data_IF_548956083368
#
_entry.id   IF_548956083368
#
_cell.length_a   1.000
_cell.length_b   1.000
_cell.length_c   1.000
_cell.angle_alpha   90.00
_cell.angle_beta   90.00
_cell.angle_gamma   90.00
#
_symmetry.space_group_name_H-M   'P 1'
#
loop_
_entity.id
_entity.type
_entity.pdbx_description
1 polymer ?
#
# COMPACT_ATOMS: atom_id res chain seq x y z
N UNK A 1 0.01 25.56 12.84
CA UNK A 1 -1.05 25.64 12.08
C UNK A 1 -2.43 24.91 12.24
N UNK A 2 -3.75 25.47 12.15
CA UNK A 2 -5.05 25.09 13.00
C UNK A 2 -5.27 23.82 12.01
N UNK A 3 -5.33 22.94 12.56
CA UNK A 3 -6.52 21.31 12.56
C UNK A 3 -7.49 22.17 12.02
N UNK A 4 -7.84 21.57 10.66
CA UNK A 4 -9.52 21.74 9.81
C UNK A 4 -10.33 20.74 10.89
N UNK A 5 -11.68 21.17 10.77
CA UNK A 5 -12.20 20.29 11.82
C UNK A 5 -12.57 19.32 10.69
N UNK A 6 -12.50 17.89 11.30
CA UNK A 6 -12.75 16.87 11.08
C UNK A 6 -14.74 16.53 11.54
N UNK A 7 -15.04 15.50 11.03
CA UNK A 7 -16.32 15.23 10.90
C UNK A 7 -16.27 14.26 12.81
N UNK A 8 -17.23 14.80 13.54
CA UNK A 8 -17.41 14.36 14.93
C UNK A 8 -17.07 12.95 14.95
N UNK A 9 -16.02 12.39 16.12
CA UNK A 9 -15.64 11.01 16.31
C UNK A 9 -14.48 10.64 15.70
N UNK A 10 -14.02 11.38 14.78
CA UNK A 10 -12.94 10.96 13.75
C UNK A 10 -11.47 11.73 14.39
N UNK A 11 -10.42 10.49 14.93
CA UNK A 11 -9.49 10.95 15.07
C UNK A 11 -8.36 10.72 14.25
N UNK A 12 -7.55 11.64 13.61
CA UNK A 12 -6.49 11.30 12.88
C UNK A 12 -5.50 10.96 13.49
N UNK A 13 -4.78 9.40 12.97
CA UNK A 13 -3.71 8.82 13.64
C UNK A 13 -2.66 9.00 13.11
N UNK A 14 -2.26 8.84 11.90
CA UNK A 14 -1.23 9.42 11.19
C UNK A 14 -1.92 9.83 10.05
N UNK A 15 -0.70 10.41 9.08
CA UNK A 15 -0.87 10.61 7.91
C UNK A 15 0.73 11.16 6.73
N UNK A 16 0.18 10.69 5.58
CA UNK A 16 1.87 10.45 5.12
C UNK A 16 1.58 10.43 3.52
N UNK A 17 2.74 10.65 2.84
CA UNK A 17 2.50 9.40 1.59
C UNK A 17 2.63 8.16 1.43
N UNK A 18 1.88 8.44 0.18
CA UNK A 18 1.58 6.78 -0.41
C UNK A 18 1.93 6.22 -1.98
N UNK A 19 2.69 5.80 -2.29
CA UNK A 19 3.09 4.79 -3.44
C UNK A 19 1.95 3.60 -3.88
N UNK A 20 1.70 3.25 -5.18
CA UNK A 20 1.20 2.28 -5.48
C UNK A 20 2.52 1.49 -6.61
N UNK A 21 2.44 -0.32 -6.34
CA UNK A 21 3.36 -0.73 -7.36
C UNK A 21 2.45 -1.75 -7.70
N UNK A 22 3.43 -2.36 -8.95
CA UNK A 22 2.93 -3.99 -9.26
C UNK A 22 3.72 -4.40 -9.87
N UNK A 23 3.81 -5.78 -9.72
CA UNK A 23 5.15 -6.58 -10.25
C UNK A 23 4.15 -8.19 -11.36
N UNK A 24 4.87 -7.90 -12.39
CA UNK A 24 4.17 -8.75 -13.50
C UNK A 24 4.99 -9.85 -13.41
N UNK A 25 4.15 -11.34 -13.85
CA UNK A 25 4.26 -12.28 -13.70
C UNK A 25 5.75 -13.35 -13.80
N UNK A 26 6.26 -14.03 -13.63
CA UNK A 26 8.04 -14.38 -14.34
C UNK A 26 7.35 -14.63 -15.52
N UNK A 27 8.34 -13.93 -16.49
CA UNK A 27 8.77 -13.69 -17.54
C UNK A 27 7.70 -13.29 -18.71
N UNK A 28 6.65 -11.87 -17.96
CA UNK A 28 6.00 -10.87 -18.56
C UNK A 28 7.00 -9.77 -18.49
N UNK A 29 7.20 -9.28 -19.79
CA UNK A 29 7.93 -8.06 -19.60
C UNK A 29 7.10 -7.27 -20.06
N UNK A 30 6.08 -6.57 -20.70
CA UNK A 30 5.21 -6.36 -20.77
C UNK A 30 3.68 -6.78 -19.80
N UNK A 31 3.07 -6.32 -19.03
CA UNK A 31 1.50 -6.82 -18.69
C UNK A 31 0.43 -5.60 -19.18
N UNK A 32 -0.32 -6.73 -19.65
CA UNK A 32 -1.09 -6.25 -20.33
C UNK A 32 -2.85 -6.30 -19.47
N UNK A 33 -3.07 -6.48 -18.50
CA UNK A 33 -4.17 -6.47 -17.41
C UNK A 33 -3.68 -7.26 -16.43
N UNK A 34 -4.02 -7.55 -15.63
CA UNK A 34 -4.48 -7.95 -14.10
C UNK A 34 -4.15 -9.32 -13.61
N UNK A 35 -4.83 -10.00 -14.81
CA UNK A 35 -4.05 -11.77 -14.90
C UNK A 35 -2.80 -11.53 -14.67
N UNK A 36 -1.89 -10.68 -15.75
CA UNK A 36 -0.58 -10.54 -15.94
C UNK A 36 0.58 -9.85 -14.69
N UNK A 37 -0.19 -9.92 -13.18
CA UNK A 37 0.51 -9.84 -12.44
C UNK A 37 0.38 -10.90 -11.01
N UNK A 38 1.79 -10.14 -10.67
CA UNK A 38 2.07 -11.77 -9.57
C UNK A 38 1.58 -11.00 -8.54
N UNK A 39 2.30 -9.81 -8.52
CA UNK A 39 1.33 -8.74 -6.71
C UNK A 39 1.22 -7.54 -7.11
N UNK A 40 0.73 -6.83 -6.17
CA UNK A 40 -0.17 -5.60 -6.16
C UNK A 40 0.79 -5.31 -4.32
N UNK A 41 1.35 -3.71 -4.43
CA UNK A 41 1.93 -3.38 -3.32
C UNK A 41 1.31 -1.81 -3.03
N UNK A 42 1.36 -1.59 -1.49
CA UNK A 42 1.29 -0.20 -1.42
C UNK A 42 2.44 0.42 -0.40
N UNK A 43 3.04 1.45 -0.35
CA UNK A 43 3.86 1.93 0.28
C UNK A 43 3.22 3.09 1.06
N UNK A 44 3.63 2.87 2.22
CA UNK A 44 3.01 3.86 3.54
C UNK A 44 4.08 4.99 3.85
N UNK A 45 5.10 6.05 3.48
CA UNK A 45 5.74 6.46 4.26
C UNK A 45 5.13 8.18 5.13
N UNK A 46 5.70 7.78 6.30
CA UNK A 46 4.52 8.87 7.61
C UNK A 46 5.17 10.14 7.45
N UNK A 47 4.71 11.32 7.78
CA UNK A 47 5.12 12.18 8.14
C UNK A 47 5.95 12.74 9.33
N UNK A 48 5.57 11.81 10.09
CA UNK A 48 6.38 11.72 11.34
C UNK A 48 7.47 10.60 11.52
N UNK A 49 8.13 10.73 11.07
CA UNK A 49 9.32 9.48 11.06
C UNK A 49 10.24 9.29 12.30
N UNK A 50 9.52 10.29 13.16
CA UNK A 50 10.48 10.01 14.57
C UNK A 50 10.15 8.65 14.81
N UNK A 51 8.43 8.87 15.42
CA UNK A 51 7.76 7.66 15.64
C UNK A 51 7.46 6.30 15.14
N UNK A 52 7.25 6.76 13.51
CA UNK A 52 6.56 5.55 12.77
C UNK A 52 7.72 5.14 11.52
N UNK A 53 7.35 4.17 11.33
CA UNK A 53 8.71 3.48 10.12
C UNK A 53 7.91 3.55 9.09
N UNK A 54 8.53 3.77 7.79
CA UNK A 54 7.97 3.23 6.14
C UNK A 54 7.24 1.90 6.38
N UNK A 55 6.84 1.94 5.83
CA UNK A 55 5.68 0.67 5.43
C UNK A 55 5.94 0.05 3.97
N UNK A 56 6.04 -1.40 3.51
CA UNK A 56 5.42 -1.89 2.36
C UNK A 56 4.59 -2.72 2.79
N UNK A 57 3.43 -2.92 1.79
CA UNK A 57 2.24 -3.58 2.14
C UNK A 57 2.26 -4.72 0.92
N UNK A 58 1.95 -6.00 1.21
CA UNK A 58 1.60 -6.88 -0.39
C UNK A 58 0.12 -7.19 -0.36
N UNK A 59 -0.48 -7.28 -1.35
CA UNK A 59 -1.88 -7.29 -1.28
C UNK A 59 -2.12 -8.53 -2.35
N UNK A 60 -2.74 -9.26 -1.15
CA UNK A 60 -2.68 -10.60 -1.90
C UNK A 60 -3.34 -11.28 -2.73
N UNK A 61 -4.53 -11.08 -3.82
CA UNK A 61 -5.03 -10.95 -4.49
C UNK A 61 -4.58 -10.19 -5.79
N UNK A 62 -3.27 -9.24 -5.83
CA UNK A 62 -2.94 -8.73 -7.26
C UNK A 62 -3.61 -7.45 -7.52
N UNK A 63 -5.18 -6.94 -6.42
CA UNK A 63 -6.17 -5.75 -7.10
C UNK A 63 -6.46 -5.48 -5.78
N UNK A 64 -6.68 -3.89 -5.87
CA UNK A 64 -7.17 -3.59 -4.52
C UNK A 64 -8.69 -3.64 -4.58
N UNK A 65 -9.41 -3.95 -3.20
CA UNK A 65 -10.68 -4.02 -3.50
C UNK A 65 -11.46 -3.09 -3.67
N UNK A 66 -12.92 -3.91 -4.82
CA UNK A 66 -13.56 -2.59 -5.19
C UNK A 66 -14.41 -2.04 -3.84
N UNK A 67 -14.84 -0.85 -4.57
CA UNK A 67 -15.59 -0.01 -3.68
C UNK A 67 -16.88 0.62 -4.28
N UNK A 68 -18.20 -0.52 -3.90
CA UNK A 68 -19.92 -0.49 -4.21
C UNK A 68 -20.12 0.25 -3.64
N UNK A 69 -20.82 1.73 -3.88
CA UNK A 69 -21.91 2.52 -3.34
C UNK A 69 -22.79 1.58 -2.83
N UNK A 70 -23.35 1.50 -1.16
CA UNK A 70 -24.49 0.96 -0.82
C UNK A 70 -24.32 -0.60 -1.23
N UNK A 71 -23.34 -1.34 -0.96
CA UNK A 71 -23.25 -2.60 -1.13
C UNK A 71 -22.19 -2.93 -0.18
N UNK A 72 -22.23 -4.66 0.02
CA UNK A 72 -21.15 -5.13 0.95
C UNK A 72 -20.70 -6.62 0.62
N UNK A 73 -20.51 -6.53 -0.93
CA UNK A 73 -19.91 -7.57 -1.66
C UNK A 73 -18.61 -8.13 -1.21
N UNK A 74 -18.43 -9.75 -1.67
CA UNK A 74 -16.89 -10.25 -0.83
C UNK A 74 -16.53 -9.52 -1.69
N UNK A 75 -15.81 -8.99 -2.95
CA UNK A 75 -15.05 -8.30 -3.62
C UNK A 75 -14.84 -6.67 -3.15
N UNK A 76 -15.38 -6.47 -2.34
CA UNK A 76 -15.28 -5.04 -1.53
C UNK A 76 -14.52 -5.22 -0.26
N UNK A 77 -13.63 -7.25 -0.10
CA UNK A 77 -12.69 -7.14 0.64
C UNK A 77 -11.50 -8.02 0.35
N UNK A 78 -10.17 -7.49 0.73
CA UNK A 78 -9.35 -8.55 0.32
C UNK A 78 -8.04 -7.88 1.63
N UNK A 79 -6.62 -8.91 1.73
CA UNK A 79 -5.94 -9.12 2.35
C UNK A 79 -4.55 -8.37 2.45
N UNK A 80 -3.90 -7.59 3.01
CA UNK A 80 -2.62 -7.03 3.08
C UNK A 80 -2.09 -7.91 3.80
N UNK A 81 -0.42 -7.87 3.86
CA UNK A 81 0.20 -7.93 4.75
C UNK A 81 1.67 -7.04 4.88
N UNK A 82 2.06 -6.44 5.86
CA UNK A 82 3.28 -5.74 6.12
C UNK A 82 4.56 -6.66 5.26
N UNK A 83 4.95 -6.53 4.44
CA UNK A 83 6.15 -7.09 3.40
C UNK A 83 7.44 -6.44 3.76
N UNK A 84 7.87 -5.32 4.40
CA UNK A 84 8.93 -4.50 5.16
C UNK A 84 8.56 -3.98 5.56
N UNK A 85 9.76 -3.21 7.00
CA UNK A 85 9.18 -1.87 7.37
C UNK A 85 10.79 -1.52 7.03
N UNK A 86 11.39 -0.04 7.40
CA UNK A 86 12.68 0.63 7.80
C UNK A 86 12.47 1.73 7.34
N UNK A 87 13.39 2.44 8.87
CA UNK A 87 13.60 4.06 8.99
C UNK A 87 13.96 4.46 7.54
N UNK A 88 14.71 3.76 6.92
CA UNK A 88 15.43 4.39 5.69
C UNK A 88 14.37 3.86 4.66
N UNK A 89 13.61 5.05 4.46
CA UNK A 89 12.77 4.22 2.77
C UNK A 89 13.34 3.83 1.92
N UNK A 90 14.44 3.85 1.35
CA UNK A 90 14.71 2.85 0.33
C UNK A 90 15.05 1.68 0.38
N UNK A 91 15.05 1.59 1.94
CA UNK A 91 15.34 -0.31 2.13
C UNK A 91 14.01 -0.50 2.05
N UNK A 92 12.88 0.14 2.43
CA UNK A 92 11.31 -0.69 1.59
C UNK A 92 11.41 -0.69 0.33
N UNK A 93 11.80 0.06 -0.41
CA UNK A 93 11.74 0.37 -1.95
C UNK A 93 12.47 -0.64 -2.48
N UNK A 94 13.60 -1.20 -1.73
CA UNK A 94 14.79 -2.23 -2.33
C UNK A 94 14.27 -3.45 -1.92
N UNK A 95 13.25 -3.69 -1.26
CA UNK A 95 11.96 -4.80 -0.36
C UNK A 95 11.07 -5.54 -1.28
N UNK A 96 10.83 -4.56 -2.46
CA UNK A 96 10.04 -4.87 -3.84
C UNK A 96 11.13 -5.69 -4.08
N UNK A 97 11.99 -5.60 -4.28
CA UNK A 97 13.04 -6.72 -4.99
C UNK A 97 13.32 -7.88 -4.47
N UNK A 98 13.29 -8.40 -2.76
CA UNK A 98 13.70 -9.26 -2.08
C UNK A 98 12.69 -10.51 -2.01
N UNK A 99 12.93 -11.75 -1.74
CA UNK A 99 12.67 -13.25 -1.82
C UNK A 99 11.80 -13.45 -3.33
N UNK A 100 12.65 -13.19 -3.75
CA UNK A 100 12.18 -14.02 -5.31
C UNK A 100 13.14 -14.80 -5.82
N UNK A 101 12.47 -16.09 -5.99
CA UNK A 101 13.15 -17.50 -6.52
C UNK A 101 13.93 -17.22 -7.69
N UNK A 102 15.29 -17.06 -7.62
CA UNK A 102 16.51 -17.25 -8.77
C UNK A 102 15.53 -18.45 -9.52
N UNK A 103 15.73 -17.92 -10.98
CA UNK A 103 15.08 -18.62 -12.10
C UNK A 103 15.69 -19.40 -12.17
N UNK A 104 16.08 -20.94 -12.23
CA UNK A 104 16.27 -22.18 -12.58
C UNK A 104 17.58 -22.02 -13.92
N UNK A 105 18.64 -22.17 -13.58
CA UNK A 105 19.79 -22.08 -14.21
C UNK A 105 19.28 -23.06 -15.84
N UNK A 106 19.50 -23.20 -16.99
CA UNK A 106 20.11 -21.83 -17.58
C UNK A 106 19.33 -21.05 -18.53
N UNK A 107 18.69 -20.23 -18.39
CA UNK A 107 18.30 -19.36 -19.04
C UNK A 107 18.95 -18.08 -18.30
N UNK A 108 19.93 -17.77 -20.23
CA UNK A 108 21.23 -17.02 -19.75
C UNK A 108 20.81 -15.33 -20.31
N UNK A 109 19.83 -15.13 -19.74
CA UNK A 109 19.62 -13.38 -18.98
C UNK A 109 18.13 -13.41 -18.66
N UNK A 110 17.58 -12.97 -17.44
CA UNK A 110 16.16 -12.83 -16.65
C UNK A 110 16.51 -11.33 -16.40
N UNK A 111 15.61 -10.37 -17.32
CA UNK A 111 15.42 -8.96 -16.26
C UNK A 111 14.70 -9.07 -15.29
N UNK A 112 15.75 -8.29 -14.48
CA UNK A 112 14.95 -7.83 -12.54
C UNK A 112 13.28 -8.03 -12.85
N UNK A 113 12.85 -8.53 -11.61
CA UNK A 113 11.75 -8.20 -11.52
C UNK A 113 11.07 -6.95 -11.13
N UNK A 114 11.68 -6.48 -11.40
CA UNK A 114 10.68 -4.87 -11.57
C UNK A 114 9.57 -4.42 -11.21
N UNK A 115 9.22 -3.74 -10.16
CA UNK A 115 7.82 -3.16 -9.69
C UNK A 115 7.60 -1.81 -10.37
N UNK A 116 6.78 -1.98 -11.58
CA UNK A 116 6.56 -0.22 -11.92
C UNK A 116 5.75 0.22 -10.84
N UNK A 117 5.98 1.65 -10.43
CA UNK A 117 4.95 2.64 -9.83
C UNK A 117 3.53 3.05 -10.34
N UNK A 118 2.39 2.81 -10.02
CA UNK A 118 1.41 2.84 -10.45
C UNK A 118 0.57 4.00 -9.88
N UNK A 119 0.86 4.68 -8.53
CA UNK A 119 0.37 5.95 -8.33
C UNK A 119 1.61 6.41 -7.03
N UNK A 120 0.68 7.88 -7.23
CA UNK A 120 1.27 8.26 -5.78
C UNK A 120 0.86 9.44 -5.13
N UNK A 121 0.83 9.85 -3.77
CA UNK A 121 -0.38 10.54 -3.17
C UNK A 121 -0.32 10.77 -1.95
N UNK A 122 -1.14 10.90 -1.08
CA UNK A 122 -1.08 11.35 0.33
C UNK A 122 -2.14 10.52 0.46
N UNK A 123 -2.02 10.12 1.96
CA UNK A 123 -2.53 9.20 3.11
C UNK A 123 -3.23 9.89 4.32
N UNK A 124 -4.16 9.24 4.97
CA UNK A 124 -4.46 9.48 6.17
C UNK A 124 -4.52 7.71 6.41
N UNK A 125 -4.26 8.03 8.06
CA UNK A 125 -4.98 7.00 9.29
C UNK A 125 -5.71 7.32 10.17
N UNK A 126 -7.20 7.13 10.23
CA UNK A 126 -7.76 7.75 10.80
C UNK A 126 -9.18 6.89 11.72
N UNK A 127 -9.03 7.25 13.13
CA UNK A 127 -9.89 6.60 13.87
C UNK A 127 -11.64 7.02 13.14
N UNK A 128 -12.51 6.21 13.48
CA UNK A 128 -14.17 6.79 13.34
C UNK A 128 -14.68 5.68 14.26
N UNK A 129 -15.03 5.42 15.00
CA UNK A 129 -16.20 5.58 15.86
C UNK A 129 -15.66 4.01 16.60
N UNK A 130 -15.67 2.74 15.99
CA UNK A 130 -15.26 1.88 16.03
C UNK A 130 -14.11 0.53 15.04
N UNK A 131 -14.04 1.79 13.94
CA UNK A 131 -13.11 1.32 12.57
C UNK A 131 -12.24 2.43 12.68
N UNK A 132 -11.07 1.66 11.71
CA UNK A 132 -10.10 2.77 11.55
C UNK A 132 -9.70 2.59 9.42
N UNK A 133 -9.90 3.81 9.21
CA UNK A 133 -9.89 4.11 7.88
C UNK A 133 -8.11 4.57 7.47
N UNK A 134 -7.83 3.83 6.42
CA UNK A 134 -6.75 4.48 5.66
C UNK A 134 -7.89 4.72 4.39
N UNK A 135 -7.23 6.30 4.33
CA UNK A 135 -8.22 7.23 3.37
C UNK A 135 -6.65 7.81 2.52
N UNK A 136 -6.40 8.06 1.09
CA UNK A 136 -5.86 8.08 0.34
C UNK A 136 -6.71 9.12 -0.83
N UNK A 137 -5.45 10.37 -1.35
CA UNK A 137 -5.72 10.49 -2.62
C UNK A 137 -4.35 10.77 -3.61
N UNK A 138 -5.08 11.06 -4.74
CA UNK A 138 -3.16 10.84 -6.00
C UNK A 138 -3.40 12.06 -5.96
N UNK A 139 -1.55 12.51 -6.27
CA UNK A 139 -1.28 13.18 -7.25
C UNK A 139 -0.78 12.89 -8.19
N UNK A 140 -0.40 11.51 -8.60
CA UNK A 140 -0.56 11.48 -10.00
C UNK A 140 -0.93 9.51 -9.78
N UNK A 141 -0.94 9.28 -11.16
CA UNK A 141 -1.56 10.05 -11.90
C UNK A 141 -3.01 11.11 -11.65
N UNK A 142 -2.82 12.52 -12.35
CA UNK A 142 -4.30 13.18 -11.99
C UNK A 142 -5.13 12.56 -12.38
N UNK A 143 -5.12 11.99 -13.44
CA UNK A 143 -6.64 11.03 -14.03
C UNK A 143 -5.67 9.42 -14.12
N UNK A 144 -6.34 8.31 -13.34
CA UNK A 144 -6.27 7.19 -13.69
C UNK A 144 -6.43 6.97 -14.80
N UNK A 145 -5.65 6.33 -15.07
CA UNK A 145 -5.34 5.51 -16.71
C UNK A 145 -5.68 3.63 -16.57
N UNK A 146 -5.70 3.26 -17.47
CA UNK A 146 -5.60 1.75 -17.75
C UNK A 146 -5.24 1.09 -16.81
N UNK A 147 -3.79 1.71 -16.36
CA UNK A 147 -3.46 0.48 -14.98
C UNK A 147 -4.27 0.61 -13.53
N UNK A 148 -3.77 1.89 -13.16
CA UNK A 148 -4.84 2.42 -12.19
C UNK A 148 -6.84 1.91 -12.13
N UNK A 149 -7.16 2.10 -13.47
CA UNK A 149 -8.80 0.98 -13.15
C UNK A 149 -8.93 -0.31 -13.33
N UNK A 150 -7.71 -0.89 -14.16
CA UNK A 150 -7.34 -2.14 -13.68
C UNK A 150 -7.39 -2.96 -12.73
N UNK A 151 -6.38 -2.32 -11.85
CA UNK A 151 -5.56 -2.60 -10.22
C UNK A 151 -5.91 -1.91 -9.15
N UNK A 152 -7.67 -1.04 -9.47
CA UNK A 152 -8.73 -0.56 -9.08
C UNK A 152 -7.92 0.36 -8.13
N UNK A 153 -6.94 1.01 -8.44
CA UNK A 153 -6.72 2.55 -7.35
C UNK A 153 -7.61 3.43 -8.24
N UNK A 154 -8.36 3.85 -7.43
CA UNK A 154 -8.65 5.07 -7.54
C UNK A 154 -8.07 6.52 -7.25
N UNK A 155 -8.83 7.49 -7.53
CA UNK A 155 -8.05 8.61 -7.50
C UNK A 155 -8.33 9.49 -6.21
N UNK A 156 -9.43 9.05 -5.61
CA UNK A 156 -9.79 8.95 -3.95
C UNK A 156 -10.40 7.91 -3.52
N UNK A 157 -9.95 6.83 -2.22
CA UNK A 157 -10.66 6.28 -1.57
C UNK A 157 -10.68 6.18 0.05
N UNK A 158 -11.70 5.49 0.01
CA UNK A 158 -11.28 4.93 1.53
C UNK A 158 -11.89 3.76 2.16
N UNK A 159 -10.54 2.79 2.96
CA UNK A 159 -10.77 1.48 3.00
C UNK A 159 -10.44 1.61 4.82
N UNK A 160 -11.64 0.43 5.41
CA UNK A 160 -11.77 0.39 6.49
C UNK A 160 -10.43 -0.70 6.59
N UNK A 161 -9.16 -0.46 7.21
CA UNK A 161 -8.79 -1.57 7.93
C UNK A 161 -8.54 -2.14 8.98
N UNK A 162 -8.37 -3.62 9.41
CA UNK A 162 -8.17 -4.00 10.77
C UNK A 162 -6.55 -4.99 10.70
N UNK A 163 -6.63 -4.86 11.99
CA UNK A 163 -5.50 -5.84 12.20
C UNK A 163 -5.78 -7.13 12.94
N UNK A 164 -5.06 -8.54 12.19
CA UNK A 164 -5.50 -9.55 12.29
C UNK A 164 -4.52 -9.71 13.61
N UNK A 165 -4.84 -10.65 14.69
CA UNK A 165 -4.13 -11.19 15.16
C UNK A 165 -3.12 -12.21 14.84
N UNK A 166 -2.32 -12.55 15.13
CA UNK A 166 -0.85 -12.95 14.66
C UNK A 166 -0.95 -14.69 15.02
N UNK A 167 -1.97 -15.23 16.00
CA UNK A 167 -2.08 -16.89 16.14
C UNK A 167 -3.51 -17.12 15.97
N UNK A 168 -4.24 -16.29 15.64
CA UNK A 168 -5.46 -16.57 15.22
C UNK A 168 -5.26 -16.95 13.49
N UNK A 169 -6.74 -18.28 13.30
CA UNK A 169 -6.54 -18.96 11.87
C UNK A 169 -6.11 -17.99 11.11
N UNK A 170 -5.90 -18.14 9.59
CA UNK A 170 -5.71 -17.40 8.66
C UNK A 170 -6.22 -18.00 7.44
N UNK A 171 -6.64 -17.24 6.18
CA UNK A 171 -6.80 -17.68 4.95
C UNK A 171 -5.19 -17.63 4.23
N UNK A 172 -4.80 -16.65 5.19
CA UNK A 172 -3.01 -16.32 4.66
C UNK A 172 -2.16 -17.26 5.11
N UNK A 173 -1.64 -18.16 5.00
CA UNK A 173 -0.44 -18.43 6.16
C UNK A 173 1.12 -17.79 5.85
N UNK A 174 1.69 -17.30 6.25
CA UNK A 174 2.68 -16.73 5.88
C UNK A 174 3.91 -17.49 6.69
N UNK A 175 4.99 -17.48 6.54
CA UNK A 175 6.11 -18.24 6.79
C UNK A 175 6.61 -17.57 8.42
N UNK A 176 6.13 -16.38 8.89
CA UNK A 176 6.52 -15.49 9.71
C UNK A 176 5.19 -15.03 10.81
N UNK A 177 5.33 -14.68 11.89
CA UNK A 177 4.54 -13.90 12.63
C UNK A 177 5.07 -12.19 12.83
N UNK A 178 4.23 -11.37 12.69
CA UNK A 178 4.85 -10.22 13.26
C UNK A 178 5.22 -10.55 14.89
N UNK A 179 6.61 -10.11 14.94
CA UNK A 179 7.24 -9.66 16.80
C UNK A 179 6.61 -8.79 17.36
N UNK A 180 5.57 -8.82 17.47
CA UNK A 180 4.70 -7.64 18.30
C UNK A 180 5.42 -7.86 20.19
N UNK A 181 5.36 -6.41 20.66
CA UNK A 181 5.97 -6.66 22.02
C UNK A 181 4.45 -6.78 22.99
N UNK A 182 4.53 -7.21 23.95
CA UNK A 182 3.67 -7.64 24.92
C UNK A 182 2.53 -6.25 24.84
N UNK A 183 3.01 -5.26 24.81
CA UNK A 183 2.18 -3.78 24.74
C UNK A 183 1.22 -4.17 23.84
N UNK A 184 1.76 -3.96 22.89
CA UNK A 184 0.79 -4.51 21.46
C UNK A 184 -0.50 -5.78 21.35
N UNK A 185 0.57 -6.73 21.79
CA UNK A 185 -0.37 -8.39 21.94
C UNK A 185 -1.45 -7.76 22.59
N UNK A 186 -1.61 -7.63 23.98
CA UNK A 186 -2.40 -7.32 25.40
C UNK A 186 -3.34 -6.75 24.66
N UNK A 187 -3.75 -5.91 23.60
CA UNK A 187 -4.53 -4.92 22.86
C UNK A 187 -5.33 -5.76 21.82
N UNK A 188 -5.12 -6.97 21.38
CA UNK A 188 -6.23 -7.70 20.91
C UNK A 188 -7.03 -8.52 21.68
N UNK A 189 -6.68 -8.44 22.82
CA UNK A 189 -8.26 -8.71 24.41
C UNK A 189 -8.96 -10.01 23.81
N UNK A 190 -8.38 -11.53 23.29
CA UNK A 190 -8.87 -12.43 22.90
C UNK A 190 -9.42 -12.06 21.30
N UNK A 191 -9.72 -10.67 20.86
CA UNK A 191 -10.16 -10.63 19.85
C UNK A 191 -9.08 -11.29 18.43
N UNK A 192 -10.09 -11.93 17.80
CA UNK A 192 -9.18 -12.14 16.33
C UNK A 192 -8.69 -10.84 15.36
N UNK A 193 -9.13 -9.96 15.48
CA UNK A 193 -9.12 -8.51 15.00
C UNK A 193 -9.44 -7.61 15.57
N UNK A 194 -8.60 -6.33 15.25
CA UNK A 194 -8.98 -5.20 15.96
C UNK A 194 -8.49 -3.84 15.17
N UNK A 195 -8.75 -2.78 15.38
CA UNK A 195 -8.81 -1.87 14.11
C UNK A 195 -7.09 -1.52 14.32
N UNK A 196 -6.42 -0.53 13.53
CA UNK A 196 -4.99 -0.15 13.50
C UNK A 196 -5.12 0.80 14.19
N UNK A 197 -5.33 0.97 15.97
CA UNK A 197 -5.35 1.94 16.86
C UNK A 197 -4.40 1.20 17.82
N UNK A 198 -3.37 1.83 18.53
CA UNK A 198 -2.52 2.63 17.55
C UNK A 198 -2.08 1.87 16.06
N UNK A 199 -1.09 3.22 15.26
CA UNK A 199 -0.99 2.83 13.90
C UNK A 199 0.60 1.96 14.03
N UNK A 200 1.06 1.56 15.61
CA UNK A 200 2.59 0.62 15.47
C UNK A 200 2.28 -0.66 15.30
N UNK A 201 0.99 -1.10 15.52
CA UNK A 201 0.48 -2.53 14.73
C UNK A 201 0.90 -2.89 13.32
N UNK A 202 1.09 -1.64 12.54
CA UNK A 202 1.75 -1.68 10.78
C UNK A 202 2.89 -1.79 11.02
N UNK A 203 3.87 -1.60 12.18
CA UNK A 203 5.02 -1.66 12.39
C UNK A 203 5.85 -2.74 11.88
N UNK A 204 5.28 -3.45 11.81
CA UNK A 204 6.16 -5.05 12.20
C UNK A 204 6.09 -5.72 11.10
N UNK A 205 6.94 -6.23 9.83
CA UNK A 205 6.60 -7.46 9.21
C UNK A 205 5.75 -8.20 9.70
N UNK A 206 5.05 -9.08 8.30
CA UNK A 206 4.06 -10.07 8.70
C UNK A 206 2.91 -9.26 9.21
N UNK A 207 2.55 -8.36 9.82
CA UNK A 207 1.16 -8.21 10.05
C UNK A 207 0.42 -8.06 9.09
N UNK A 208 -0.73 -8.96 9.59
CA UNK A 208 -1.93 -8.81 8.45
C UNK A 208 -2.50 -7.98 8.77
N UNK A 209 -3.33 -7.25 7.47
CA UNK A 209 -4.56 -6.12 7.52
C UNK A 209 -5.47 -6.90 6.57
N UNK A 210 -6.95 -6.83 7.05
CA UNK A 210 -8.16 -6.78 6.32
C UNK A 210 -8.56 -5.32 5.86
N UNK A 211 -8.63 -5.52 4.13
CA UNK A 211 -8.91 -3.92 3.35
C UNK A 211 -10.32 -4.54 3.20
N UNK A 212 -11.61 -3.31 3.32
CA UNK A 212 -12.09 -3.41 3.45
C UNK A 212 -13.17 -1.70 2.54
N UNK A 213 -13.11 -1.75 1.05
CA UNK A 213 -14.12 -0.82 0.68
C UNK A 213 -15.21 -0.09 1.37
N UNK A 214 -14.73 1.23 1.72
CA UNK A 214 -15.83 1.51 2.65
C UNK A 214 -16.62 2.83 2.06
N UNK A 215 -15.98 3.96 1.03
CA UNK A 215 -16.03 5.29 0.56
C UNK A 215 -15.34 5.53 -0.76
N UNK A 216 -16.09 6.76 -1.71
CA UNK A 216 -14.69 6.75 -2.48
C UNK A 216 -14.99 8.57 -2.79
N UNK A 217 -15.59 9.00 -1.37
CA UNK A 217 -15.50 10.47 -1.55
C UNK A 217 -15.38 10.49 0.30
N UNK A 218 -13.50 11.13 0.44
CA UNK A 218 -13.26 11.13 1.95
C UNK A 218 -13.78 11.98 2.71
N UNK A 219 -13.66 13.00 2.08
CA UNK A 219 -14.01 14.86 2.33
C UNK A 219 -15.59 14.59 3.17
N UNK A 220 -16.43 13.89 2.09
CA UNK A 220 -18.28 13.39 2.78
C UNK A 220 -18.07 12.58 3.86
N UNK A 221 -17.25 11.63 3.57
CA UNK A 221 -17.08 10.31 4.56
C UNK A 221 -16.63 11.03 5.64
N UNK A 222 -15.50 11.40 6.47
CA UNK A 222 -14.83 11.62 7.45
C UNK A 222 -14.08 13.35 7.59
N UNK A 223 -14.89 14.10 6.73
CA UNK A 223 -13.97 15.23 6.77
C UNK A 223 -12.73 15.94 6.74
N UNK A 224 -12.10 14.69 6.08
CA UNK A 224 -10.47 14.90 6.23
C UNK A 224 -10.32 15.14 4.68
N UNK A 225 -9.63 16.53 4.42
CA UNK A 225 -8.85 17.26 3.07
C UNK A 225 -7.27 16.72 2.92
N UNK A 226 -6.78 15.69 2.08
CA UNK A 226 -5.55 15.36 1.48
C UNK A 226 -4.92 16.09 0.90
N UNK A 227 -3.98 17.05 1.37
CA UNK A 227 -2.96 18.07 0.62
C UNK A 227 -2.29 17.17 -0.32
N UNK A 228 -2.58 16.86 -1.39
CA UNK A 228 -2.43 16.10 -2.49
C UNK A 228 -0.86 16.95 -2.60
N UNK A 229 -0.65 18.52 -2.68
CA UNK A 229 0.88 19.00 -3.33
C UNK A 229 1.90 18.65 -2.31
N UNK A 230 1.74 17.97 -0.77
CA UNK A 230 2.78 18.50 -0.17
C UNK A 230 3.62 16.81 0.17
N UNK A 231 4.80 17.07 -0.25
CA UNK A 231 5.52 15.83 -0.39
C UNK A 231 6.42 15.56 1.19
N UNK A 232 6.70 14.49 1.81
CA UNK A 232 8.08 14.58 2.85
C UNK A 232 9.01 13.84 2.33
N UNK A 233 10.15 14.26 3.09
CA UNK A 233 11.33 13.59 2.90
C UNK A 233 11.48 12.43 2.50
N UNK A 234 11.14 11.40 2.93
CA UNK A 234 10.97 10.09 2.47
C UNK A 234 10.19 10.00 1.45
N UNK A 235 9.25 10.52 1.11
CA UNK A 235 8.87 10.07 -0.76
C UNK A 235 9.84 10.89 -1.78
N UNK A 236 10.32 12.02 -1.29
CA UNK A 236 11.28 12.61 -2.20
C UNK A 236 12.52 11.31 -2.65
N UNK A 237 13.10 10.99 -1.77
CA UNK A 237 14.04 9.95 -1.73
C UNK A 237 13.49 8.66 -2.20
N UNK A 238 12.56 8.18 -1.81
CA UNK A 238 11.85 6.67 -2.96
C UNK A 238 11.97 7.33 -4.23
N UNK A 239 11.53 8.59 -4.54
CA UNK A 239 11.19 8.74 -5.97
C UNK A 239 12.56 9.11 -6.58
N UNK A 240 13.66 9.91 -5.87
CA UNK A 240 15.00 9.79 -6.53
C UNK A 240 15.28 8.87 -7.01
N UNK A 241 15.41 7.56 -6.25
CA UNK A 241 15.86 6.00 -6.12
C UNK A 241 14.99 5.64 -6.99
N UNK A 242 13.77 5.72 -7.71
CA UNK A 242 13.30 4.94 -8.46
C UNK A 242 13.60 5.57 -9.95
N UNK A 243 13.77 6.88 -9.97
CA UNK A 243 14.28 7.13 -11.00
C UNK A 243 15.65 7.34 -11.68
N UNK A 244 16.41 6.93 -10.65
CA UNK A 244 18.06 5.84 -10.74
C UNK A 244 17.62 4.66 -11.43
N UNK A 245 16.86 3.84 -10.70
CA UNK A 245 16.30 2.43 -11.06
C UNK A 245 16.03 2.73 -12.69
N UNK A 246 14.77 3.57 -12.52
CA UNK A 246 14.33 3.79 -13.96
C UNK A 246 15.13 4.07 -15.31
N UNK A 247 16.31 4.41 -15.11
CA UNK A 247 17.58 4.37 -16.20
C UNK A 247 17.85 3.10 -16.28
N UNK A 248 18.00 2.14 -15.54
CA UNK A 248 18.83 0.39 -15.68
C UNK A 248 17.35 -0.31 -16.36
N UNK A 249 16.27 0.12 -15.75
CA UNK A 249 15.15 -0.12 -16.17
C UNK A 249 14.92 -0.46 -17.83
N UNK A 250 15.40 1.14 -17.90
CA UNK A 250 15.11 1.13 -19.20
C UNK A 250 15.94 0.41 -20.38
N UNK A 251 17.23 0.44 -19.70
CA UNK A 251 18.04 -0.99 -20.35
C UNK A 251 17.68 -1.96 -21.02
N UNK A 252 16.66 -2.30 -20.38
CA UNK A 252 16.00 -3.60 -20.18
C UNK A 252 14.28 -3.63 -21.15
N UNK A 253 14.28 -2.36 -21.65
CA UNK A 253 12.84 -1.65 -22.32
C UNK A 253 12.02 -1.71 -21.78
N UNK A 254 12.03 -1.80 -20.04
CA UNK A 254 10.67 -1.65 -19.19
C UNK A 254 10.75 -0.25 -18.50
N UNK A 255 9.53 0.93 -18.45
CA UNK A 255 9.46 1.85 -17.91
C UNK A 255 8.98 1.74 -16.42
N UNK A 256 9.51 1.53 -15.38
CA UNK A 256 9.22 2.02 -13.83
C UNK A 256 8.28 3.16 -13.41
N UNK A 257 8.31 4.23 -14.14
CA UNK A 257 7.52 5.21 -13.88
C UNK A 257 6.57 5.97 -14.63
N UNK A 258 6.32 5.45 -16.06
CA UNK A 258 5.19 5.85 -16.71
C UNK A 258 3.48 5.57 -16.88
N UNK A 259 3.68 4.13 -15.73
CA UNK A 259 2.55 4.05 -15.29
C UNK A 259 1.97 4.79 -14.30
N UNK A 260 2.87 5.27 -13.44
CA UNK A 260 2.42 6.67 -12.53
C UNK A 260 2.14 7.91 -13.18
N UNK A 261 2.41 8.06 -14.03
CA UNK A 261 2.73 9.24 -14.70
C UNK A 261 1.96 9.35 -16.36
N UNK A 262 1.33 8.21 -16.65
CA UNK A 262 0.61 8.64 -17.77
C UNK A 262 -0.59 7.36 -17.61
N UNK A 263 -0.44 6.54 -16.59
CA UNK A 263 -1.30 5.82 -16.38
C UNK A 263 -1.49 4.08 -17.63
N UNK A 264 -0.79 3.62 -18.05
CA UNK A 264 -0.55 3.10 -19.85
C UNK A 264 0.14 1.80 -19.20
N UNK A 265 -0.26 0.79 -19.27
CA UNK A 265 0.75 -0.56 -19.26
C UNK A 265 2.08 -0.64 -20.22
N UNK A 266 3.46 -1.13 -19.59
CA UNK A 266 4.44 -0.46 -19.82
C UNK A 266 5.32 -1.90 -19.95
#
# INVERSE_FOLDING_TARGET
>A
MAQQPTMPGVRVLETGNILFFYRPKQGVLHPTDPEDLERVYFMLLPDDQEHHVNRLFNVAHGVFPSIVPGKALPEERDWAFVQDVSRDPRGVLESLEKNIPAPPEPSGQRARPWAPAAGVGRYAIARHDDHTHLVYRLRKPERPGEVQREIQIRPEASYIISVKEPYAPSEIVLEQKPNYPESLRRKFDGMGWIPADPTDLLDYQYAQILIIGARVDVEKELGLKLDTGRENQAEKQVLEMLRQQEKEAAEQGISLLEPMLKGEWV
#
